data_IF_543927637079
#
_entry.id   IF_543927637079
#
_cell.length_a   1.000
_cell.length_b   1.000
_cell.length_c   1.000
_cell.angle_alpha   90.00
_cell.angle_beta   90.00
_cell.angle_gamma   90.00
#
_symmetry.space_group_name_H-M   'P 1'
#
loop_
_entity.id
_entity.type
_entity.pdbx_description
1 polymer ?
#
# COMPACT_ATOMS: atom_id res chain seq x y z
N UNK A 1 -2.03 38.42 1.52
CA UNK A 1 -1.13 37.53 2.19
C UNK A 1 -1.15 36.13 1.41
N UNK A 2 -0.11 35.81 0.38
CA UNK A 2 -0.16 34.80 -1.32
C UNK A 2 0.10 33.58 0.34
N UNK A 3 -0.52 32.38 0.38
CA UNK A 3 -0.35 31.24 0.89
C UNK A 3 1.30 30.54 0.39
N UNK A 4 1.98 30.20 1.47
CA UNK A 4 3.47 29.54 0.79
C UNK A 4 2.79 28.39 0.59
N UNK A 5 2.72 27.65 -0.94
CA UNK A 5 2.52 26.50 -0.81
C UNK A 5 3.61 25.49 -0.97
N UNK A 6 4.57 25.61 -0.54
CA UNK A 6 6.14 24.88 -0.45
C UNK A 6 5.83 23.98 0.76
N UNK A 7 6.64 22.58 0.16
CA UNK A 7 6.38 21.52 1.26
C UNK A 7 7.14 20.79 1.14
N UNK A 8 7.49 19.75 1.63
CA UNK A 8 8.65 18.42 2.02
C UNK A 8 9.33 18.41 -0.05
N UNK A 9 8.25 18.44 -0.80
CA UNK A 9 8.77 18.44 -2.44
C UNK A 9 9.71 19.67 -2.44
N UNK A 10 9.39 20.70 -1.81
CA UNK A 10 10.63 21.46 -1.97
C UNK A 10 11.66 21.74 -1.02
N UNK A 11 11.95 20.76 -0.04
CA UNK A 11 13.20 20.12 0.56
C UNK A 11 13.93 19.91 0.35
N UNK A 12 15.61 20.31 0.18
CA UNK A 12 16.85 19.60 -0.20
C UNK A 12 17.22 19.60 1.00
N UNK A 13 17.07 19.89 2.54
CA UNK A 13 18.06 19.67 3.59
C UNK A 13 17.57 18.30 4.90
N UNK A 14 16.57 18.09 4.43
CA UNK A 14 16.42 16.35 4.96
C UNK A 14 16.29 16.50 6.64
N UNK A 15 16.42 17.90 7.64
CA UNK A 15 17.11 17.80 8.85
C UNK A 15 16.21 17.05 10.04
N UNK A 16 14.59 16.72 9.40
CA UNK A 16 13.76 15.84 10.43
C UNK A 16 14.16 14.27 10.33
N UNK A 17 15.62 14.20 9.59
CA UNK A 17 16.03 12.68 9.78
C UNK A 17 16.79 12.76 10.75
N UNK A 18 17.36 13.82 11.11
CA UNK A 18 18.58 13.82 11.87
C UNK A 18 18.12 14.94 13.31
N UNK A 19 17.33 15.82 13.36
CA UNK A 19 17.00 16.56 14.33
C UNK A 19 17.81 17.58 14.14
N UNK A 20 18.77 18.54 12.60
CA UNK A 20 19.98 19.14 12.70
C UNK A 20 18.67 20.47 13.07
N UNK A 21 19.55 20.99 13.30
CA UNK A 21 18.55 22.96 13.82
C UNK A 21 17.98 24.20 12.76
N UNK A 22 18.81 23.60 11.65
CA UNK A 22 18.19 24.32 10.12
C UNK A 22 17.27 24.30 10.21
N UNK A 23 15.82 24.79 9.86
CA UNK A 23 15.02 24.22 9.36
C UNK A 23 14.58 25.45 8.10
N UNK A 24 13.83 24.54 7.12
CA UNK A 24 13.49 25.60 6.03
C UNK A 24 12.21 26.42 6.40
N UNK A 25 11.96 27.60 6.32
CA UNK A 25 10.89 28.72 6.69
C UNK A 25 9.70 27.96 6.01
N UNK A 26 9.38 26.69 5.16
CA UNK A 26 8.30 26.17 4.52
C UNK A 26 8.26 24.51 5.37
N UNK A 27 8.91 24.25 6.49
CA UNK A 27 9.37 22.90 6.88
C UNK A 27 8.25 22.50 7.52
N UNK A 28 7.00 21.52 7.08
CA UNK A 28 6.34 21.09 8.01
C UNK A 28 6.18 20.98 9.13
N UNK A 29 7.77 20.10 9.86
CA UNK A 29 7.91 19.52 11.16
C UNK A 29 7.78 21.05 12.28
N UNK A 30 8.13 22.38 11.65
CA UNK A 30 7.65 23.65 12.25
C UNK A 30 7.14 24.05 12.55
N UNK A 31 5.78 23.88 11.06
CA UNK A 31 4.88 24.73 10.95
C UNK A 31 3.58 23.96 11.31
N UNK A 32 3.76 22.64 11.58
CA UNK A 32 2.54 21.83 12.54
C UNK A 32 2.57 21.88 14.11
N UNK A 33 1.51 22.10 14.30
CA UNK A 33 1.58 22.39 15.92
C UNK A 33 2.05 21.00 16.31
N UNK A 34 2.46 21.13 17.71
CA UNK A 34 3.14 19.67 18.09
C UNK A 34 2.52 19.12 18.93
N UNK A 35 0.80 19.14 18.53
CA UNK A 35 -0.37 18.48 19.65
C UNK A 35 -0.42 18.00 18.85
N UNK A 36 -0.75 18.13 17.12
CA UNK A 36 -0.91 17.08 16.16
C UNK A 36 0.09 16.03 15.90
N UNK A 37 1.35 15.99 16.18
CA UNK A 37 2.31 14.84 16.03
C UNK A 37 2.07 13.96 17.23
N UNK A 38 1.74 14.40 18.26
CA UNK A 38 1.67 13.56 19.92
C UNK A 38 0.04 13.08 19.80
N UNK A 39 -0.90 13.67 19.38
CA UNK A 39 -2.13 12.36 18.70
C UNK A 39 -1.34 11.28 17.66
N UNK A 40 -0.74 11.74 16.75
CA UNK A 40 -0.10 10.30 15.71
C UNK A 40 0.73 9.62 16.33
N UNK A 41 1.46 10.08 17.69
CA UNK A 41 2.39 9.41 18.40
C UNK A 41 1.39 8.32 19.37
N UNK A 42 0.39 9.00 19.52
CA UNK A 42 -0.74 8.12 20.69
C UNK A 42 -1.29 7.12 20.04
N UNK A 43 -2.04 7.24 18.51
CA UNK A 43 -2.30 6.33 17.70
C UNK A 43 -1.42 4.59 17.64
N UNK A 44 -0.40 5.03 17.51
CA UNK A 44 0.92 4.38 17.35
C UNK A 44 0.55 3.71 18.65
N UNK A 45 0.86 4.25 19.72
CA UNK A 45 1.05 3.72 21.20
C UNK A 45 -0.38 3.04 21.57
N UNK A 46 -1.51 3.59 21.28
CA UNK A 46 -3.18 3.15 21.91
C UNK A 46 -3.63 2.25 21.39
N UNK A 47 -4.10 2.71 19.78
CA UNK A 47 -4.47 1.76 18.86
C UNK A 47 -3.24 0.15 18.76
N UNK A 48 -4.37 -1.12 19.58
CA UNK A 48 -3.27 -2.28 19.23
C UNK A 48 -2.92 -2.58 18.15
N UNK A 49 -3.79 -2.68 16.96
CA UNK A 49 -3.69 -3.23 16.02
C UNK A 49 -2.43 -2.15 15.09
N UNK A 50 -2.22 -0.80 15.07
CA UNK A 50 -1.36 -0.22 14.70
C UNK A 50 -0.16 -0.15 15.09
N UNK A 51 -0.22 -0.45 16.32
CA UNK A 51 0.92 -0.46 17.55
C UNK A 51 1.65 -1.83 17.05
N UNK A 52 0.37 -2.70 16.64
CA UNK A 52 1.34 -4.11 16.01
C UNK A 52 1.96 -4.56 14.89
N UNK A 53 1.45 -3.74 13.94
CA UNK A 53 1.99 -3.68 12.46
C UNK A 53 3.56 -2.52 12.87
N UNK A 54 3.19 -1.23 13.23
CA UNK A 54 4.09 -0.83 12.98
C UNK A 54 5.37 -1.55 14.03
N UNK A 55 5.29 -1.85 15.00
CA UNK A 55 6.71 -2.24 15.41
C UNK A 55 6.97 -3.48 14.95
N UNK A 56 6.12 -4.37 13.95
CA UNK A 56 6.52 -5.39 13.11
C UNK A 56 7.52 -5.17 12.16
N UNK A 57 7.17 -4.19 11.75
CA UNK A 57 7.40 -2.90 10.00
C UNK A 57 9.04 -2.71 11.11
N UNK A 58 8.83 -1.70 12.28
CA UNK A 58 10.37 -1.32 12.60
C UNK A 58 10.97 -2.57 12.88
N UNK A 59 10.74 -3.48 13.67
CA UNK A 59 11.37 -4.57 14.29
C UNK A 59 12.45 -5.27 13.37
N UNK A 60 11.51 -5.62 11.87
CA UNK A 60 12.18 -6.65 10.88
C UNK A 60 12.81 -5.61 9.95
N UNK A 61 12.81 -4.43 9.80
CA UNK A 61 13.47 -3.26 9.29
C UNK A 61 14.97 -3.07 9.94
N UNK A 62 14.96 -3.12 11.39
CA UNK A 62 16.38 -2.70 12.32
C UNK A 62 16.60 -4.18 12.30
N UNK A 63 16.45 -5.06 12.43
CA UNK A 63 17.01 -6.31 12.81
C UNK A 63 17.62 -6.99 10.94
N UNK A 64 17.02 -6.63 10.42
CA UNK A 64 17.33 -7.55 8.77
C UNK A 64 17.70 -6.62 7.88
N UNK A 65 17.84 -5.18 7.59
CA UNK A 65 17.94 -4.16 6.93
C UNK A 65 19.44 -4.49 6.24
N UNK A 66 19.36 -4.66 4.94
CA UNK A 66 20.49 -5.46 3.99
C UNK A 66 20.59 -6.32 3.94
N UNK A 67 19.61 -7.47 4.56
CA UNK A 67 20.44 -9.23 5.07
C UNK A 67 19.28 -9.83 4.27
N UNK A 68 17.90 -9.51 3.91
CA UNK A 68 16.73 -10.44 3.46
C UNK A 68 16.41 -9.07 2.37
N UNK A 69 15.88 -10.15 0.99
CA UNK A 69 15.22 -9.99 0.11
C UNK A 69 13.97 -8.98 0.64
N UNK A 70 12.90 -7.76 -0.31
CA UNK A 70 11.78 -7.75 0.37
C UNK A 70 10.79 -8.78 0.21
N UNK A 71 10.91 -9.69 -0.92
CA UNK A 71 9.81 -10.96 -0.56
C UNK A 71 10.16 -11.20 0.99
N UNK A 72 11.30 -11.71 1.07
CA UNK A 72 11.32 -12.30 3.02
C UNK A 72 11.01 -11.79 3.57
N UNK A 73 11.23 -10.28 3.68
CA UNK A 73 10.56 -9.26 4.81
C UNK A 73 9.67 -8.63 4.76
N UNK A 74 8.58 -8.78 3.51
CA UNK A 74 7.34 -9.22 3.50
C UNK A 74 6.19 -10.48 4.14
N UNK A 75 7.20 -11.41 3.90
CA UNK A 75 6.94 -13.01 4.54
C UNK A 75 7.02 -13.01 6.34
N UNK A 76 8.37 -12.43 6.52
CA UNK A 76 8.37 -12.03 8.27
C UNK A 76 6.82 -11.17 9.03
N UNK A 77 7.41 -9.88 8.02
CA UNK A 77 5.79 -8.92 8.30
C UNK A 77 4.81 -9.72 8.74
N UNK A 78 4.25 -10.31 7.51
CA UNK A 78 2.97 -11.30 7.59
C UNK A 78 2.66 -12.18 8.85
N UNK A 79 3.68 -13.23 8.75
CA UNK A 79 3.82 -13.84 9.80
C UNK A 79 3.59 -13.53 11.60
N UNK A 80 4.76 -11.94 11.53
CA UNK A 80 4.42 -11.65 12.67
C UNK A 80 3.52 -10.84 13.07
N UNK A 81 2.80 -10.26 11.98
CA UNK A 81 1.06 -9.80 12.62
C UNK A 81 0.22 -10.52 12.82
N UNK A 82 0.51 -12.02 12.27
CA UNK A 82 -0.70 -13.37 12.25
C UNK A 82 -1.26 -13.46 10.96
N UNK A 83 -1.28 -12.46 10.09
CA UNK A 83 -1.52 -13.07 8.80
C UNK A 83 -1.78 -14.56 8.05
N UNK A 84 -2.95 -14.87 8.27
CA UNK A 84 -3.02 -16.04 7.35
C UNK A 84 -3.26 -16.54 5.90
N UNK A 85 -3.98 -14.99 5.27
CA UNK A 85 -4.46 -15.07 3.86
C UNK A 85 -3.79 -13.77 3.83
N UNK A 86 -3.13 -13.56 2.18
CA UNK A 86 -2.87 -12.82 1.85
C UNK A 86 -3.07 -12.24 0.29
N UNK A 87 -3.96 -11.51 0.18
CA UNK A 87 -5.01 -11.10 -1.16
C UNK A 87 -3.79 -10.01 -1.97
N UNK A 88 -3.15 -10.21 -3.48
CA UNK A 88 -2.33 -9.46 -4.30
C UNK A 88 -3.25 -8.24 -5.13
N UNK A 89 -3.12 -7.13 -4.90
CA UNK A 89 -4.06 -6.58 -5.74
C UNK A 89 -2.62 -5.79 -7.25
N UNK A 90 -2.94 -6.47 -8.58
CA UNK A 90 -1.90 -6.44 -9.48
C UNK A 90 -2.89 -5.87 -10.75
N UNK A 91 -1.67 -4.68 -11.39
CA UNK A 91 -2.11 -4.53 -12.73
C UNK A 91 -1.49 -6.10 -13.86
N UNK A 92 -2.58 -5.71 -14.46
CA UNK A 92 -2.43 -6.97 -15.97
C UNK A 92 -1.21 -7.33 -16.31
N UNK A 93 -0.30 -5.91 -16.75
CA UNK A 93 1.19 -6.08 -17.06
C UNK A 93 1.85 -6.87 -15.67
N UNK A 94 1.35 -7.31 -14.42
CA UNK A 94 2.16 -7.32 -13.60
C UNK A 94 1.85 -8.94 -13.14
N UNK A 95 0.47 -9.61 -13.54
CA UNK A 95 0.30 -10.55 -13.22
C UNK A 95 0.81 -11.87 -13.15
N UNK A 96 2.06 -11.62 -14.01
CA UNK A 96 3.23 -12.86 -14.40
C UNK A 96 3.69 -13.08 -12.90
N UNK A 97 4.49 -11.31 -12.39
CA UNK A 97 4.97 -11.64 -11.54
C UNK A 97 4.18 -11.97 -9.89
N UNK A 98 3.23 -11.73 -9.87
CA UNK A 98 1.71 -11.70 -9.15
C UNK A 98 1.42 -13.45 -8.71
N UNK A 99 1.38 -13.97 -10.03
CA UNK A 99 1.53 -15.46 -10.26
C UNK A 99 3.21 -15.99 -9.08
N UNK A 100 4.40 -15.52 -9.81
CA UNK A 100 5.43 -15.64 -9.04
C UNK A 100 5.55 -15.70 -7.87
N UNK A 101 4.66 -14.60 -7.33
CA UNK A 101 4.82 -13.76 -5.80
C UNK A 101 4.02 -15.13 -4.97
N UNK A 102 3.13 -15.47 -5.82
CA UNK A 102 1.81 -15.97 -5.22
C UNK A 102 2.53 -17.60 -4.99
N UNK A 103 3.27 -18.09 -5.42
CA UNK A 103 3.83 -19.17 -5.84
C UNK A 103 5.01 -19.16 -4.24
N UNK A 104 5.97 -18.57 -4.27
CA UNK A 104 6.60 -18.06 -3.39
C UNK A 104 6.13 -17.52 -2.14
N UNK A 105 5.04 -17.35 -1.95
CA UNK A 105 4.25 -16.91 -0.33
C UNK A 105 3.49 -18.17 -0.03
N UNK A 106 3.23 -19.15 -1.55
CA UNK A 106 2.59 -20.38 -0.05
C UNK A 106 3.84 -21.29 -0.19
N UNK A 107 5.16 -21.38 -0.98
CA UNK A 107 6.60 -22.23 -0.44
C UNK A 107 6.79 -21.15 1.10
N UNK A 108 6.86 -20.02 1.41
CA UNK A 108 6.75 -19.66 2.38
C UNK A 108 5.92 -20.21 3.91
N UNK A 109 4.71 -21.14 3.51
CA UNK A 109 3.60 -21.16 4.34
C UNK A 109 2.20 -20.90 4.46
N UNK A 110 2.17 -19.93 3.86
CA UNK A 110 0.94 -18.80 3.43
C UNK A 110 -0.17 -19.92 2.42
N UNK A 111 -1.21 -20.36 3.15
CA UNK A 111 -2.12 -21.39 2.61
C UNK A 111 -2.77 -20.71 1.66
N UNK A 112 -3.67 -19.91 1.94
CA UNK A 112 -4.68 -18.95 1.51
C UNK A 112 -3.86 -17.95 0.53
N UNK A 113 -3.59 -17.59 -0.52
CA UNK A 113 -2.85 -16.75 -1.40
C UNK A 113 -4.02 -16.36 -2.59
N UNK A 114 -4.25 -15.41 -2.79
CA UNK A 114 -5.41 -14.60 -4.07
C UNK A 114 -4.81 -13.90 -4.44
N UNK A 115 -4.98 -13.98 -6.30
CA UNK A 115 -4.38 -12.58 -6.77
C UNK A 115 -5.61 -12.05 -7.66
N UNK A 116 -5.81 -10.45 -7.41
CA UNK A 116 -6.69 -10.13 -8.60
C UNK A 116 -6.38 -9.13 -9.86
N UNK A 117 -6.14 -8.80 -10.86
CA UNK A 117 -5.72 -7.91 -11.48
C UNK A 117 -6.96 -7.01 -11.57
N UNK A 118 -6.36 -5.60 -11.97
CA UNK A 118 -7.16 -4.85 -12.13
C UNK A 118 -8.15 -4.26 -13.33
N UNK A 119 -8.00 -5.78 -14.43
CA UNK A 119 -8.90 -5.77 -15.62
C UNK A 119 -10.62 -6.53 -15.03
N UNK A 120 -10.69 -7.11 -13.88
CA UNK A 120 -11.28 -7.62 -13.20
C UNK A 120 -12.69 -7.15 -13.45
N UNK A 121 -13.80 -8.30 -13.90
CA UNK A 121 -15.17 -8.20 -14.53
C UNK A 121 -14.90 -7.71 -16.05
N UNK A 122 -13.65 -7.15 -16.65
CA UNK A 122 -13.94 -7.10 -18.37
C UNK A 122 -14.68 -5.79 -18.40
N UNK A 123 -15.10 -4.83 -17.75
CA UNK A 123 -15.87 -3.76 -18.55
C UNK A 123 -15.52 -3.36 -19.21
N UNK A 124 -16.31 -2.56 -20.12
CA UNK A 124 -15.85 -1.73 -21.13
C UNK A 124 -15.72 0.08 -20.73
N UNK A 125 -14.83 0.42 -21.55
CA UNK A 125 -14.38 2.10 -20.74
C UNK A 125 -15.95 2.65 -20.75
N UNK A 126 -16.51 2.49 -22.35
CA UNK A 126 -18.15 3.22 -21.96
C UNK A 126 -18.86 2.89 -21.36
N UNK A 127 -18.88 1.33 -20.46
CA UNK A 127 -19.81 1.32 -19.67
C UNK A 127 -19.49 2.23 -17.87
N UNK A 128 -18.41 2.69 -18.14
CA UNK A 128 -17.75 3.14 -16.84
C UNK A 128 -18.45 4.96 -16.96
N UNK A 129 -18.98 5.57 -17.95
CA UNK A 129 -19.08 6.41 -18.32
C UNK A 129 -17.71 7.77 -19.50
N UNK A 130 -16.44 6.76 -19.81
CA UNK A 130 -15.74 7.19 -20.74
C UNK A 130 -16.09 7.05 -22.01
N UNK A 131 -15.94 8.34 -22.94
CA UNK A 131 -16.67 8.39 -24.36
C UNK A 131 -15.60 7.57 -24.61
N UNK A 132 -16.35 6.65 -25.58
CA UNK A 132 -15.64 5.89 -27.26
C UNK A 132 -14.33 6.69 -27.38
N UNK A 133 -13.90 7.88 -27.83
CA UNK A 133 -13.27 8.89 -28.85
C UNK A 133 -11.88 8.92 -27.97
N UNK A 134 -12.09 8.40 -26.27
CA UNK A 134 -10.85 8.48 -25.46
C UNK A 134 -10.30 6.80 -25.50
N UNK A 135 -10.52 6.04 -25.77
CA UNK A 135 -10.32 4.71 -25.69
C UNK A 135 -8.66 4.74 -26.82
N UNK A 136 -8.08 4.20 -26.21
CA UNK A 136 -6.37 3.90 -27.10
C UNK A 136 -6.99 3.31 -28.45
N UNK A 137 -7.73 2.26 -28.47
CA UNK A 137 -8.54 2.01 -29.86
C UNK A 137 -9.96 2.57 -30.05
N UNK A 138 -10.89 2.84 -30.73
CA UNK A 138 -11.71 3.76 -30.72
C UNK A 138 -12.35 2.26 -31.48
N UNK A 139 -13.61 1.89 -31.40
CA UNK A 139 -14.70 1.20 -31.71
C UNK A 139 -13.81 -0.45 -31.79
N UNK A 140 -12.82 -0.64 -30.85
CA UNK A 140 -12.38 -1.82 -30.00
C UNK A 140 -13.08 -1.76 -28.73
N UNK A 141 -13.11 -3.35 -27.95
CA UNK A 141 -13.30 -3.39 -26.93
C UNK A 141 -12.59 -2.81 -25.63
N UNK A 142 -12.14 -2.57 -24.86
CA UNK A 142 -11.05 -1.82 -24.22
C UNK A 142 -11.53 -1.99 -22.72
N UNK A 143 -11.13 -2.65 -21.97
CA UNK A 143 -11.70 -2.84 -20.35
C UNK A 143 -10.86 -1.91 -19.63
N UNK A 144 -11.99 -1.32 -19.14
CA UNK A 144 -11.46 -0.20 -17.78
C UNK A 144 -10.62 -0.82 -16.28
N UNK A 145 -9.69 -0.35 -15.78
CA UNK A 145 -9.21 -0.62 -14.78
C UNK A 145 -10.23 -0.61 -13.85
N UNK A 146 -10.35 -1.78 -13.04
CA UNK A 146 -11.38 -1.18 -11.47
C UNK A 146 -10.67 -2.18 -10.39
N UNK A 147 -10.47 -0.55 -10.10
CA UNK A 147 -9.43 -1.11 -8.12
C UNK A 147 -10.51 -1.25 -7.58
N UNK A 148 -12.06 -0.74 -7.71
CA UNK A 148 -12.75 -1.01 -7.07
C UNK A 148 -13.71 -2.14 -6.61
N UNK A 149 -13.46 -3.14 -7.62
CA UNK A 149 -14.06 -4.53 -7.75
C UNK A 149 -12.78 -5.33 -7.31
N UNK A 150 -11.75 -4.65 -7.64
CA UNK A 150 -10.37 -6.05 -7.19
C UNK A 150 -10.29 -5.20 -5.90
N UNK A 151 -10.37 -4.38 -5.21
CA UNK A 151 -10.20 -3.95 -3.69
C UNK A 151 -11.39 -5.26 -2.81
N UNK A 152 -12.68 -5.30 -3.29
CA UNK A 152 -13.88 -5.35 -2.74
C UNK A 152 -13.86 -7.73 -3.01
N UNK A 153 -13.30 -7.93 -4.23
CA UNK A 153 -13.00 -9.16 -4.59
C UNK A 153 -11.95 -9.95 -3.42
N UNK A 154 -10.39 -9.32 -3.53
CA UNK A 154 -9.76 -9.36 -2.37
C UNK A 154 -10.43 -9.13 -0.74
N UNK A 155 -10.65 -8.44 -0.55
CA UNK A 155 -11.73 -8.52 0.84
C UNK A 155 -12.59 -9.35 1.11
N UNK A 156 -13.59 -10.02 0.44
CA UNK A 156 -14.68 -11.06 0.23
C UNK A 156 -13.61 -12.37 0.46
N UNK A 157 -12.79 -12.39 -0.51
CA UNK A 157 -11.90 -13.61 -0.69
C UNK A 157 -10.89 -14.15 0.38
N UNK A 158 -10.33 -12.97 1.29
CA UNK A 158 -9.12 -12.79 2.14
C UNK A 158 -10.23 -12.90 3.55
N UNK A 159 -11.52 -12.26 3.95
CA UNK A 159 -12.19 -12.40 5.10
C UNK A 159 -13.49 -13.22 4.50
N UNK A 160 -13.57 -14.46 3.78
CA UNK A 160 -14.31 -15.85 3.63
C UNK A 160 -14.11 -17.00 4.75
N UNK A 161 -14.92 -16.46 5.87
CA UNK A 161 -15.20 -17.69 6.91
C UNK A 161 -16.77 -16.82 7.51
N UNK A 162 -16.46 -15.47 7.23
CA UNK A 162 -18.25 -15.14 8.09
C UNK A 162 -19.33 -15.75 6.23
N UNK A 163 -20.06 -16.73 6.75
CA UNK A 163 -21.07 -16.90 5.87
C UNK A 163 -21.85 -17.40 4.45
N UNK A 164 -21.42 -18.27 3.82
CA UNK A 164 -22.19 -19.15 3.14
C UNK A 164 -23.03 -19.84 3.99
#
# INVERSE_FOLDING_TARGET
>A
MERDSRSCANCGVYHCDHLDSDWPSFCMTTRTLREEFDEAVGEYLNDPWTSKVFKAAAEIEGLYYGKLTRVEEVCLFAKKIGAKRIGIACCRGLIKDAQLFAKVLRAKGFEDVCAVMCKVGGVDKTETGIPEGVKVRPGAHESACNPIAQARLLARMTQAEAEY
#
